data_IF_990290821510
#
_entry.id   IF_990290821510
#
_cell.length_a   1.000
_cell.length_b   1.000
_cell.length_c   1.000
_cell.angle_alpha   90.00
_cell.angle_beta   90.00
_cell.angle_gamma   90.00
#
_symmetry.space_group_name_H-M   'P 1'
#
loop_
_entity.id
_entity.type
_entity.pdbx_description
1 polymer ?
#
# COMPACT_ATOMS: atom_id res chain seq x y z
N UNK A 1 16.77 19.14 4.78
CA UNK A 1 18.56 18.95 5.97
C UNK A 1 19.30 19.01 4.34
N UNK A 2 20.82 18.85 4.24
CA UNK A 2 21.85 18.46 3.51
C UNK A 2 21.75 17.42 3.67
N UNK A 3 22.04 16.89 2.23
CA UNK A 3 22.51 15.31 1.76
C UNK A 3 23.83 14.96 0.95
N UNK A 4 24.30 13.99 1.69
CA UNK A 4 25.69 13.39 0.73
C UNK A 4 25.34 13.39 -1.30
N UNK A 5 25.51 13.34 -1.93
CA UNK A 5 25.13 13.40 -3.27
C UNK A 5 24.93 12.09 -3.10
N UNK A 6 25.72 11.01 -3.15
CA UNK A 6 25.85 9.53 -3.11
C UNK A 6 24.75 9.14 -1.99
N UNK A 7 24.76 9.46 -0.87
CA UNK A 7 23.48 9.11 0.16
C UNK A 7 22.10 9.80 -0.40
N UNK A 8 21.96 10.52 -1.16
CA UNK A 8 20.74 10.89 -2.03
C UNK A 8 20.36 9.92 -2.70
N UNK A 9 21.40 8.96 -3.28
CA UNK A 9 20.75 7.99 -4.63
C UNK A 9 20.67 7.32 -4.35
N UNK A 10 21.67 6.42 -2.82
CA UNK A 10 21.08 5.42 -2.77
C UNK A 10 19.93 4.99 -1.96
N UNK A 11 19.36 6.18 -0.77
CA UNK A 11 18.39 6.36 -0.30
C UNK A 11 17.24 5.79 -0.66
N UNK A 12 16.87 6.70 -2.69
CA UNK A 12 15.91 6.46 -3.41
C UNK A 12 15.74 4.88 -3.75
N UNK A 13 16.88 4.23 -3.71
CA UNK A 13 17.15 2.83 -4.56
C UNK A 13 17.10 1.97 -3.33
N UNK A 14 16.37 2.48 -2.13
CA UNK A 14 16.38 1.01 -0.89
C UNK A 14 14.94 0.35 -1.98
N UNK A 15 14.94 -0.73 -1.71
CA UNK A 15 13.33 -1.89 -2.23
C UNK A 15 12.33 -1.84 -1.36
N UNK A 16 11.32 -0.53 -1.41
CA UNK A 16 10.10 -0.27 -0.14
C UNK A 16 9.09 -0.24 -1.39
N UNK A 17 8.15 0.11 -0.25
CA UNK A 17 6.94 0.29 -1.24
C UNK A 17 6.90 2.05 -1.59
N UNK A 18 6.28 2.48 -2.82
CA UNK A 18 6.44 3.60 -3.52
C UNK A 18 5.82 4.31 -2.48
N UNK A 19 4.97 4.23 -1.91
CA UNK A 19 3.79 5.29 -0.86
C UNK A 19 4.64 5.59 0.15
N UNK A 20 6.10 4.93 0.79
CA UNK A 20 6.83 4.86 1.95
C UNK A 20 8.06 5.41 1.48
N UNK A 21 8.32 5.98 0.15
CA UNK A 21 9.35 7.03 -0.15
C UNK A 21 9.70 8.17 0.56
N UNK A 22 8.97 8.42 0.29
CA UNK A 22 9.17 10.27 0.92
C UNK A 22 9.64 10.06 3.30
N UNK A 23 8.71 8.75 3.32
CA UNK A 23 8.96 8.56 4.86
C UNK A 23 10.39 7.81 5.38
N UNK A 24 11.13 6.99 4.14
CA UNK A 24 12.31 7.18 4.17
C UNK A 24 13.14 7.45 4.23
N UNK A 25 13.06 9.18 3.62
CA UNK A 25 13.97 9.73 3.47
C UNK A 25 13.79 10.65 4.69
N UNK A 26 12.61 10.81 5.02
CA UNK A 26 12.49 11.46 6.33
C UNK A 26 13.22 10.96 7.51
N UNK A 27 13.06 9.72 7.25
CA UNK A 27 13.67 8.74 8.42
C UNK A 27 14.96 8.65 8.56
N UNK A 28 15.80 9.15 7.18
CA UNK A 28 17.46 9.29 7.43
C UNK A 28 17.43 10.69 7.71
N UNK A 29 16.76 11.89 7.26
CA UNK A 29 16.92 12.75 7.86
C UNK A 29 16.72 13.08 9.30
N UNK A 30 15.65 12.31 10.06
CA UNK A 30 15.50 11.98 11.96
C UNK A 30 16.58 11.53 11.94
N UNK A 31 16.99 10.32 11.67
CA UNK A 31 18.80 9.48 12.39
C UNK A 31 19.75 11.14 12.51
N UNK A 32 20.06 11.24 11.56
CA UNK A 32 20.95 12.49 10.81
C UNK A 32 20.97 13.84 12.40
N UNK A 33 19.77 14.06 12.36
CA UNK A 33 19.41 15.13 13.22
C UNK A 33 19.95 14.83 14.75
N UNK A 34 18.98 13.25 14.75
CA UNK A 34 19.17 12.19 16.07
C UNK A 34 20.55 12.46 16.91
N UNK A 35 21.85 12.20 15.16
CA UNK A 35 23.20 12.27 16.01
C UNK A 35 23.89 13.81 15.81
N UNK A 36 23.19 14.61 15.96
CA UNK A 36 23.74 16.34 16.01
C UNK A 36 24.48 16.49 14.81
N UNK A 37 24.13 15.77 13.91
CA UNK A 37 24.51 15.72 11.92
C UNK A 37 23.86 17.20 11.82
N UNK A 38 24.01 18.04 10.55
CA UNK A 38 23.25 18.81 9.73
C UNK A 38 22.78 18.04 8.38
N UNK A 39 24.00 17.48 8.01
CA UNK A 39 24.20 16.71 6.76
C UNK A 39 23.74 15.38 6.60
N UNK A 40 22.56 14.55 6.13
CA UNK A 40 22.56 13.16 5.74
C UNK A 40 23.88 12.50 5.47
N UNK A 41 24.75 11.30 5.90
CA UNK A 41 25.56 10.48 5.18
C UNK A 41 25.32 9.43 4.97
N UNK A 42 26.38 8.29 4.40
CA UNK A 42 25.95 7.17 3.98
C UNK A 42 25.92 5.86 5.22
N UNK A 43 26.00 7.02 6.87
CA UNK A 43 25.94 6.20 7.49
C UNK A 43 24.43 6.06 8.04
N UNK A 44 23.58 7.16 7.80
CA UNK A 44 21.95 7.01 8.10
C UNK A 44 21.39 6.28 7.03
N UNK A 45 21.62 6.32 5.95
CA UNK A 45 20.89 5.78 4.43
C UNK A 45 21.47 3.88 5.43
N UNK A 46 22.47 3.47 5.41
CA UNK A 46 22.42 2.19 5.38
C UNK A 46 21.76 2.21 6.94
N UNK A 47 21.84 2.55 7.88
CA UNK A 47 20.83 2.11 9.01
C UNK A 47 19.54 2.35 8.58
N UNK A 48 19.00 3.52 7.84
CA UNK A 48 17.52 3.59 7.11
C UNK A 48 17.09 2.46 6.37
N UNK A 49 18.29 1.55 5.74
CA UNK A 49 17.89 0.43 4.95
C UNK A 49 17.68 -0.47 5.57
N UNK A 50 18.82 -1.10 6.83
CA UNK A 50 18.68 -1.75 7.89
C UNK A 50 17.34 -2.07 8.56
N UNK A 51 17.26 -1.05 9.34
CA UNK A 51 16.07 -0.89 10.02
C UNK A 51 14.12 -1.43 9.35
N UNK A 52 14.19 -1.07 7.85
CA UNK A 52 13.35 -1.11 7.26
C UNK A 52 13.48 -2.83 7.03
N UNK A 53 14.57 -3.25 6.62
CA UNK A 53 14.96 -4.80 6.38
C UNK A 53 14.06 -5.89 7.60
N UNK A 54 15.00 -5.23 8.76
CA UNK A 54 14.15 -5.97 10.05
C UNK A 54 12.93 -5.57 10.54
N UNK A 55 12.13 -4.56 9.84
CA UNK A 55 10.74 -4.15 10.55
C UNK A 55 9.73 -5.14 9.45
N UNK A 56 10.58 -5.48 8.02
CA UNK A 56 9.55 -6.24 6.80
C UNK A 56 10.01 -7.61 7.18
N UNK A 57 11.33 -8.21 7.42
CA UNK A 57 11.49 -9.17 7.34
C UNK A 57 12.24 -9.89 6.10
N UNK A 58 12.52 -10.76 5.44
CA UNK A 58 13.38 -11.37 4.72
C UNK A 58 12.62 -11.64 3.50
N UNK A 59 11.15 -12.28 4.32
CA UNK A 59 10.05 -13.16 3.49
C UNK A 59 9.59 -11.65 2.77
N UNK A 60 9.00 -10.67 2.97
CA UNK A 60 8.21 -9.25 2.58
C UNK A 60 9.65 -8.55 1.41
N UNK A 61 10.60 -8.21 2.19
CA UNK A 61 11.27 -7.52 1.55
C UNK A 61 12.30 -8.60 0.05
N UNK A 62 12.21 -9.63 -0.35
CA UNK A 62 12.16 -10.54 -1.00
C UNK A 62 11.29 -10.17 -2.01
N UNK A 63 9.63 -10.33 -1.86
CA UNK A 63 9.00 -9.80 -2.46
C UNK A 63 8.45 -8.50 -3.38
N UNK A 64 9.07 -7.58 -2.30
CA UNK A 64 9.08 -5.89 -3.08
C UNK A 64 10.44 -6.03 -3.52
N UNK A 65 11.39 -6.75 -3.58
CA UNK A 65 12.71 -6.81 -4.60
C UNK A 65 12.33 -7.23 -5.96
N UNK A 66 12.01 -8.06 -5.99
CA UNK A 66 11.24 -9.19 -6.75
C UNK A 66 10.52 -8.12 -7.87
N UNK A 67 9.81 -7.46 -7.16
CA UNK A 67 8.72 -6.24 -7.87
C UNK A 67 9.68 -5.24 -8.40
N UNK A 68 10.16 -4.50 -7.69
CA UNK A 68 11.21 -3.39 -8.21
C UNK A 68 12.31 -3.93 -9.47
N UNK A 69 12.70 -4.84 -8.92
CA UNK A 69 13.75 -5.41 -9.71
C UNK A 69 12.84 -5.69 -11.82
N UNK A 70 11.63 -5.51 -11.31
CA UNK A 70 10.62 -5.85 -12.87
C UNK A 70 10.69 -4.61 -13.37
N UNK A 71 10.08 -3.68 -12.35
CA UNK A 71 10.25 -2.21 -12.82
C UNK A 71 8.64 -1.97 -12.44
N UNK A 72 8.08 -2.71 -12.05
CA UNK A 72 6.56 -2.59 -11.86
C UNK A 72 6.24 -1.74 -10.51
N UNK A 73 5.51 -1.10 -10.97
CA UNK A 73 4.72 0.38 -9.90
C UNK A 73 3.77 -0.48 -9.06
N UNK A 74 3.59 0.14 -8.26
CA UNK A 74 2.55 -0.21 -7.00
C UNK A 74 0.76 0.07 -7.47
N UNK A 75 0.75 0.57 -8.55
CA UNK A 75 -0.55 0.79 -9.24
C UNK A 75 -1.16 -0.55 -10.00
N UNK A 76 0.43 -0.84 -10.94
CA UNK A 76 0.63 -2.07 -11.64
C UNK A 76 0.25 -3.60 -11.10
N UNK A 77 0.02 -3.23 -9.79
CA UNK A 77 0.18 -4.26 -8.91
C UNK A 77 -1.70 -4.37 -8.27
N UNK A 78 -2.19 -3.55 -8.01
CA UNK A 78 -3.16 -2.94 -6.83
C UNK A 78 -4.79 -4.08 -7.55
N UNK A 79 -4.66 -5.03 -6.58
CA UNK A 79 -5.98 -5.72 -6.67
C UNK A 79 -7.45 -5.35 -6.65
N UNK A 80 -7.51 -3.72 -6.06
CA UNK A 80 -8.84 -3.09 -6.58
C UNK A 80 -9.25 -2.57 -7.76
N UNK A 81 -8.45 -2.71 -8.76
CA UNK A 81 -8.24 -2.60 -10.00
C UNK A 81 -9.31 -3.63 -10.91
N UNK A 82 -8.92 -4.95 -10.65
CA UNK A 82 -9.66 -6.18 -10.91
C UNK A 82 -11.13 -6.18 -9.91
N UNK A 83 -10.99 -5.99 -8.52
CA UNK A 83 -12.05 -6.53 -7.75
C UNK A 83 -13.38 -5.37 -8.27
N UNK A 84 -12.99 -4.00 -8.58
CA UNK A 84 -13.96 -3.37 -8.86
C UNK A 84 -14.40 -3.32 -10.67
N UNK A 85 -13.94 -4.29 -11.14
CA UNK A 85 -14.30 -4.31 -12.78
C UNK A 85 -15.29 -4.67 -12.65
N UNK A 86 -16.48 -4.38 -13.35
CA UNK A 86 -17.47 -4.49 -14.13
C UNK A 86 -18.51 -3.80 -13.68
N UNK A 87 -19.92 -4.17 -13.92
CA UNK A 87 -21.07 -2.89 -13.99
C UNK A 87 -21.75 -3.39 -12.60
N UNK A 88 -21.23 -2.50 -11.69
CA UNK A 88 -21.32 -2.79 -10.37
C UNK A 88 -21.62 -1.52 -9.64
N UNK A 89 -23.35 -1.49 -8.52
CA UNK A 89 -23.60 -0.63 -7.63
C UNK A 89 -22.85 -0.64 -6.18
N UNK A 90 -21.49 -1.15 -6.09
CA UNK A 90 -20.62 -1.30 -5.14
C UNK A 90 -19.26 -1.33 -5.32
N UNK A 91 -18.56 -1.16 -4.31
CA UNK A 91 -17.00 -1.09 -4.53
C UNK A 91 -15.98 -0.98 -3.29
N UNK A 92 -15.18 -1.84 -3.70
CA UNK A 92 -13.75 -2.18 -2.96
C UNK A 92 -12.73 -1.05 -2.40
N UNK A 93 -12.59 -0.66 -1.50
CA UNK A 93 -11.04 -0.26 -0.72
C UNK A 93 -10.53 -0.68 0.04
N UNK A 94 -9.30 -1.39 -0.35
CA UNK A 94 -8.47 -1.99 0.83
C UNK A 94 -7.60 -0.91 1.29
N UNK A 95 -6.91 -1.34 2.71
CA UNK A 95 -6.02 -0.99 3.18
C UNK A 95 -4.83 -1.12 2.35
N UNK A 96 -3.51 -0.50 2.19
CA UNK A 96 -2.43 -0.10 1.88
C UNK A 96 -1.56 -1.51 1.40
N UNK A 97 -1.47 -2.30 2.00
CA UNK A 97 -0.60 -3.76 1.95
C UNK A 97 -1.28 -4.66 1.45
N UNK A 98 -2.64 -4.05 -0.08
CA UNK A 98 -3.25 -4.77 -0.66
C UNK A 98 -1.83 -5.33 -1.70
N UNK A 99 -0.91 -4.51 -1.64
CA UNK A 99 0.19 -4.41 -2.79
C UNK A 99 1.18 -5.33 -2.88
N UNK A 100 1.99 -5.53 -1.36
CA UNK A 100 2.97 -6.47 -0.90
C UNK A 100 2.95 -7.33 0.16
N UNK A 101 1.74 -7.18 1.08
CA UNK A 101 1.43 -7.40 2.34
C UNK A 101 2.12 -6.71 3.38
N UNK A 102 0.93 -7.08 4.55
CA UNK A 102 1.69 -6.16 5.90
C UNK A 102 2.31 -7.28 7.10
N UNK A 103 3.55 -7.07 7.95
CA UNK A 103 4.22 -7.78 8.87
C UNK A 103 2.89 -7.77 10.17
N UNK A 104 2.43 -6.35 10.44
CA UNK A 104 1.09 -6.55 11.10
C UNK A 104 -0.23 -7.26 10.68
N UNK A 105 -0.38 -7.61 9.10
CA UNK A 105 -2.13 -8.93 8.59
C UNK A 105 -2.18 -9.54 9.34
N UNK A 106 -3.63 -9.31 10.13
CA UNK A 106 -4.40 -10.52 10.96
C UNK A 106 -5.11 -11.53 10.29
N UNK A 107 -5.38 -10.85 8.67
CA UNK A 107 -6.23 -11.04 7.82
C UNK A 107 -5.82 -10.45 6.21
N UNK A 108 -6.13 -11.70 5.47
CA UNK A 108 -5.82 -11.38 3.83
C UNK A 108 -6.63 -10.19 3.33
N UNK A 109 -6.72 -9.17 2.75
CA UNK A 109 -7.42 -8.13 2.71
C UNK A 109 -7.78 -8.52 1.10
N UNK A 110 -7.11 -9.23 0.56
CA UNK A 110 -7.40 -9.39 -0.93
C UNK A 110 -8.56 -10.99 -0.73
N UNK A 111 -8.10 -11.86 -0.61
CA UNK A 111 -8.13 -13.44 -0.11
C UNK A 111 -9.52 -12.72 0.48
N UNK A 112 -9.89 -11.95 1.54
CA UNK A 112 -11.10 -11.67 1.80
C UNK A 112 -12.46 -10.71 1.02
N UNK A 113 -11.80 -9.63 0.31
CA UNK A 113 -12.37 -8.98 -0.76
C UNK A 113 -13.19 -9.69 -1.36
N UNK A 114 -11.96 -10.89 -2.23
CA UNK A 114 -12.77 -11.31 -3.58
C UNK A 114 -14.02 -12.55 -3.10
N UNK A 115 -14.30 -13.05 -1.53
CA UNK A 115 -14.73 -13.72 -0.89
C UNK A 115 -16.40 -13.04 -0.50
N UNK A 116 -16.36 -11.64 -0.58
CA UNK A 116 -17.38 -10.62 -0.18
C UNK A 116 -17.71 -10.33 -1.59
N UNK A 117 -16.97 -10.03 -2.43
CA UNK A 117 -17.42 -9.81 -3.53
C UNK A 117 -18.66 -10.81 -4.33
N UNK A 118 -18.08 -11.77 -4.04
CA UNK A 118 -19.19 -13.44 -4.73
C UNK A 118 -20.28 -13.28 -3.61
N UNK A 119 -20.01 -12.86 -2.53
CA UNK A 119 -21.41 -13.16 -1.26
C UNK A 119 -22.51 -11.83 -1.99
N UNK A 120 -21.70 -10.72 -2.47
CA UNK A 120 -22.61 -9.46 -2.52
C UNK A 120 -23.34 -10.01 -4.30
N UNK A 121 -22.70 -10.37 -4.94
CA UNK A 121 -22.87 -11.00 -6.36
C UNK A 121 -24.05 -12.10 -6.05
N UNK A 122 -23.72 -12.93 -5.10
CA UNK A 122 -24.93 -14.00 -4.79
C UNK A 122 -26.38 -13.26 -4.39
N UNK A 123 -26.33 -12.40 -3.03
CA UNK A 123 -27.28 -11.40 -2.34
C UNK A 123 -27.90 -10.58 -3.64
N UNK A 124 -27.16 -10.31 -5.08
CA UNK A 124 -27.63 -9.25 -6.04
C UNK A 124 -27.84 -7.65 -5.49
N UNK A 125 -26.94 -7.33 -4.73
CA UNK A 125 -26.68 -6.23 -4.11
C UNK A 125 -27.08 -5.13 -5.03
N UNK A 126 -26.12 -5.10 -6.15
CA UNK A 126 -26.39 -3.36 -7.34
C UNK A 126 -27.52 -3.83 -7.21
N UNK A 127 -28.56 -5.25 -8.02
CA UNK A 127 -29.72 -4.75 -7.87
C UNK A 127 -30.59 -4.59 -7.13
N UNK A 128 -29.98 -4.44 -5.63
CA UNK A 128 -30.88 -3.88 -4.54
C UNK A 128 -30.59 -2.88 -4.13
N UNK A 129 -29.60 -1.89 -4.92
CA UNK A 129 -29.24 -1.07 -4.76
C UNK A 129 -30.01 -0.17 -6.27
N UNK A 130 -29.70 -0.60 -7.15
CA UNK A 130 -30.42 0.22 -8.01
C UNK A 130 -31.75 -0.19 -8.18
N UNK A 131 -33.06 -0.43 -7.69
CA UNK A 131 -34.28 -0.73 -7.06
C UNK A 131 -34.58 0.65 -6.51
N UNK A 132 -33.70 1.11 -5.80
CA UNK A 132 -34.12 1.94 -4.82
C UNK A 132 -34.19 3.93 -5.42
N UNK A 133 -33.47 3.86 -6.41
CA UNK A 133 -33.39 4.78 -7.50
C UNK A 133 -34.30 4.56 -8.46
N UNK A 134 -34.81 5.92 -8.51
CA UNK A 134 -35.69 6.51 -10.07
C UNK A 134 -35.25 7.56 -10.50
N UNK A 135 -33.74 7.55 -10.40
CA UNK A 135 -32.81 8.55 -11.24
C UNK A 135 -31.57 7.63 -11.75
N UNK A 136 -30.90 8.54 -12.74
CA UNK A 136 -29.82 7.70 -13.28
C UNK A 136 -28.89 7.86 -12.26
N UNK A 137 -27.93 6.48 -12.25
CA UNK A 137 -26.97 5.96 -11.28
C UNK A 137 -25.74 7.01 -11.74
N UNK A 138 -24.95 7.65 -10.54
CA UNK A 138 -24.00 8.89 -10.17
C UNK A 138 -22.51 8.03 -9.47
N UNK A 139 -21.43 8.36 -9.91
CA UNK A 139 -20.23 7.93 -8.97
C UNK A 139 -20.48 7.94 -7.75
N UNK A 140 -21.11 9.05 -7.10
CA UNK A 140 -21.80 8.88 -5.53
C UNK A 140 -22.67 8.09 -5.31
N UNK A 141 -23.41 7.04 -6.04
CA UNK A 141 -24.48 6.10 -6.15
C UNK A 141 -23.74 4.59 -5.33
N UNK A 142 -22.28 4.74 -5.49
CA UNK A 142 -21.80 3.65 -4.87
C UNK A 142 -21.92 2.97 -3.71
N UNK A 143 -22.41 1.72 -2.68
CA UNK A 143 -21.79 1.52 -1.59
C UNK A 143 -20.34 1.04 -1.59
N UNK A 144 -19.16 1.41 -0.78
CA UNK A 144 -18.26 1.54 -0.31
C UNK A 144 -18.39 0.24 0.67
N UNK A 145 -17.40 -0.49 0.36
CA UNK A 145 -16.82 -1.73 1.41
C UNK A 145 -15.04 -1.48 1.67
N UNK A 146 -14.82 -0.90 3.18
CA UNK A 146 -13.72 -0.76 3.43
C UNK A 146 -12.87 -1.76 3.96
N UNK A 147 -11.96 -2.59 3.41
CA UNK A 147 -11.48 -3.15 4.34
C UNK A 147 -10.10 -2.87 4.94
N UNK A 148 -10.00 -3.36 6.68
CA UNK A 148 -8.29 -3.39 6.69
C UNK A 148 -7.61 -4.55 7.30
N UNK A 149 -6.93 -4.54 7.36
CA UNK A 149 -6.38 -6.33 7.57
C UNK A 149 -6.00 -6.25 9.08
N UNK A 150 -5.98 -4.93 10.26
CA UNK A 150 -5.41 -4.84 11.48
C UNK A 150 -6.09 -3.50 12.42
N UNK A 151 -5.92 -3.33 13.38
CA UNK A 151 -6.40 -2.00 14.11
C UNK A 151 -5.51 -1.06 13.59
N UNK A 152 -4.42 -0.65 12.82
CA UNK A 152 -4.26 0.48 12.59
C UNK A 152 -5.09 1.03 11.83
N UNK A 153 -6.19 0.26 11.10
CA UNK A 153 -6.90 0.81 10.34
C UNK A 153 -6.71 2.15 8.86
N UNK A 154 -5.76 1.46 8.50
CA UNK A 154 -4.81 1.93 7.12
C UNK A 154 -5.92 2.06 5.97
#
# INVERSE_FOLDING_TARGET
MEWEKDAREVVQGIPIPEIMRNMTILYAEKLARKNKKDKVSMEEVVQTRDDYFELFGDTLMKRIQEIREKGISDDAIDPVIPLNKGAKLYQFELCHMRFVGCTRQLIDVVDLAKKIDKKMEEWGVTEMIADKFDVPFMPHTLFTVSISSCPNNC
#
